data_IF_116082568068
#
_entry.id   IF_116082568068
#
_cell.length_a   1.000
_cell.length_b   1.000
_cell.length_c   1.000
_cell.angle_alpha   90.00
_cell.angle_beta   90.00
_cell.angle_gamma   90.00
#
_symmetry.space_group_name_H-M   'P 1'
#
loop_
_entity.id
_entity.type
_entity.pdbx_description
1 polymer ?
#
# COMPACT_ATOMS: atom_id res chain seq x y z
N UNK A 1 -25.93 11.53 8.35
CA UNK A 1 -25.85 11.03 6.92
C UNK A 1 -24.40 10.40 6.40
N UNK A 2 -24.05 9.05 5.69
CA UNK A 2 -22.89 8.71 5.17
C UNK A 2 -22.64 9.69 3.62
N UNK A 3 -21.77 10.51 3.59
CA UNK A 3 -21.59 11.39 2.56
C UNK A 3 -21.51 10.92 1.30
N UNK A 4 -22.20 11.03 0.39
CA UNK A 4 -22.02 10.82 -1.08
C UNK A 4 -20.72 11.56 -1.69
N UNK A 5 -19.93 10.20 -2.19
CA UNK A 5 -18.75 10.88 -3.25
C UNK A 5 -19.32 10.50 -4.66
N UNK A 6 -18.72 11.45 -5.28
CA UNK A 6 -19.35 10.96 -6.52
C UNK A 6 -17.85 10.87 -7.33
N UNK A 7 -17.57 10.18 -8.38
CA UNK A 7 -16.18 9.75 -9.36
C UNK A 7 -16.20 9.80 -10.56
N UNK A 8 -15.96 11.36 -10.83
CA UNK A 8 -15.82 12.04 -12.18
C UNK A 8 -14.30 11.62 -12.68
N UNK A 9 -14.50 11.06 -14.12
CA UNK A 9 -13.52 11.13 -14.90
C UNK A 9 -13.84 10.94 -16.51
N UNK A 10 -12.78 10.91 -17.49
CA UNK A 10 -13.21 9.78 -18.32
C UNK A 10 -12.89 8.30 -18.35
N UNK A 11 -13.38 7.51 -18.99
CA UNK A 11 -13.55 6.47 -18.94
C UNK A 11 -12.57 5.53 -19.68
N UNK A 12 -12.47 5.71 -20.76
CA UNK A 12 -11.21 4.53 -21.72
C UNK A 12 -10.11 4.40 -21.20
N UNK A 13 -9.32 5.67 -20.74
CA UNK A 13 -8.21 5.87 -20.73
C UNK A 13 -8.03 5.25 -18.79
N UNK A 14 -8.75 5.70 -17.88
CA UNK A 14 -8.66 5.70 -16.46
C UNK A 14 -9.33 4.37 -15.79
N UNK A 15 -9.47 3.39 -16.03
CA UNK A 15 -10.23 2.27 -15.56
C UNK A 15 -9.48 1.60 -14.28
N UNK A 16 -8.23 1.71 -14.67
CA UNK A 16 -7.70 0.84 -13.34
C UNK A 16 -7.59 1.97 -12.31
N UNK A 17 -7.41 3.06 -12.69
CA UNK A 17 -7.20 4.65 -11.86
C UNK A 17 -8.58 4.35 -11.15
N UNK A 18 -9.40 4.65 -11.17
CA UNK A 18 -11.09 4.77 -11.19
C UNK A 18 -11.25 3.34 -10.38
N UNK A 19 -11.02 2.25 -10.24
CA UNK A 19 -10.87 1.03 -10.00
C UNK A 19 -10.19 0.83 -8.34
N UNK A 20 -9.01 1.84 -8.82
CA UNK A 20 -7.99 2.18 -7.40
C UNK A 20 -8.50 2.58 -6.69
N UNK A 21 -9.24 4.08 -6.44
CA UNK A 21 -9.91 4.66 -6.14
C UNK A 21 -11.31 4.54 -5.75
N UNK A 22 -12.31 3.78 -6.27
CA UNK A 22 -13.76 2.99 -5.98
C UNK A 22 -13.26 1.96 -4.97
N UNK A 23 -12.08 0.91 -5.22
CA UNK A 23 -11.68 0.23 -4.06
C UNK A 23 -11.20 0.90 -2.92
N UNK A 24 -10.77 1.89 -2.47
CA UNK A 24 -10.29 2.75 -0.96
C UNK A 24 -11.63 3.78 -0.60
N UNK A 25 -12.60 3.99 -1.66
CA UNK A 25 -13.99 4.70 -1.23
C UNK A 25 -14.68 3.51 -0.68
N UNK A 26 -15.19 2.37 -0.94
CA UNK A 26 -15.73 1.56 -0.83
C UNK A 26 -15.32 1.24 0.80
N UNK A 27 -14.17 0.99 1.39
CA UNK A 27 -13.37 0.71 2.46
C UNK A 27 -13.24 2.14 3.33
N UNK A 28 -13.79 3.09 2.82
CA UNK A 28 -14.19 4.10 3.46
C UNK A 28 -15.52 4.36 4.45
N UNK A 29 -16.56 3.34 3.94
CA UNK A 29 -17.81 3.28 3.96
C UNK A 29 -18.69 4.70 3.36
N UNK A 30 -18.13 5.33 2.24
CA UNK A 30 -18.84 6.29 1.79
C UNK A 30 -19.98 5.68 0.98
N UNK A 31 -20.84 6.39 1.06
CA UNK A 31 -22.00 6.14 -0.55
C UNK A 31 -21.50 6.73 -1.67
N UNK A 32 -21.01 5.76 -2.67
CA UNK A 32 -20.79 5.95 -3.54
C UNK A 32 -21.29 6.25 -5.24
N UNK A 33 -21.51 6.98 -5.91
CA UNK A 33 -21.63 7.40 -7.63
C UNK A 33 -21.24 7.31 -8.12
N UNK A 34 -20.97 6.37 -9.48
CA UNK A 34 -20.14 6.14 -10.42
C UNK A 34 -20.71 5.72 -11.58
N UNK A 35 -20.03 6.05 -13.17
CA UNK A 35 -20.81 4.97 -13.83
C UNK A 35 -20.71 4.00 -13.85
N UNK A 36 -19.89 2.81 -13.14
CA UNK A 36 -19.94 2.20 -13.08
C UNK A 36 -20.72 1.00 -12.26
N UNK A 37 -21.57 2.07 -11.64
CA UNK A 37 -23.05 1.33 -10.87
C UNK A 37 -24.50 1.99 -11.66
N UNK A 38 -24.16 2.87 -13.00
CA UNK A 38 -25.38 2.96 -13.47
C UNK A 38 -25.96 1.77 -14.25
N UNK A 39 -26.99 1.71 -14.28
CA UNK A 39 -27.88 0.42 -15.01
C UNK A 39 -28.01 0.87 -16.75
N UNK A 40 -28.92 0.46 -17.19
CA UNK A 40 -29.57 0.82 -18.12
C UNK A 40 -31.05 1.47 -18.24
N UNK A 41 -30.74 2.46 -18.52
CA UNK A 41 -32.05 3.77 -18.04
C UNK A 41 -31.98 4.36 -19.74
N UNK A 42 -33.05 5.08 -19.89
CA UNK A 42 -33.53 5.50 -21.05
C UNK A 42 -32.96 6.73 -21.54
N UNK A 43 -32.75 7.41 -20.33
CA UNK A 43 -31.95 8.76 -20.65
C UNK A 43 -30.57 8.57 -21.22
N UNK A 44 -29.77 10.09 -21.66
CA UNK A 44 -29.06 10.02 -22.12
C UNK A 44 -28.47 10.22 -21.16
N UNK A 45 -26.56 9.51 -21.18
CA UNK A 45 -25.56 9.41 -20.45
C UNK A 45 -25.19 10.88 -19.66
N UNK A 46 -25.10 12.32 -20.80
CA UNK A 46 -24.74 12.99 -19.47
C UNK A 46 -25.85 13.45 -18.83
N UNK A 47 -27.51 13.05 -18.64
CA UNK A 47 -28.26 13.61 -17.76
C UNK A 47 -28.28 12.80 -16.70
N UNK A 48 -27.69 11.57 -16.97
CA UNK A 48 -27.42 10.28 -15.69
C UNK A 48 -26.43 10.72 -14.71
N UNK A 49 -25.42 11.42 -15.59
CA UNK A 49 -24.12 11.77 -14.79
C UNK A 49 -24.34 13.41 -14.24
N UNK A 50 -25.04 14.03 -14.67
CA UNK A 50 -25.26 15.25 -13.52
C UNK A 50 -26.28 14.95 -12.34
N UNK A 51 -27.15 14.06 -13.26
CA UNK A 51 -28.38 13.86 -11.94
C UNK A 51 -27.26 13.12 -10.35
N UNK A 52 -26.36 12.16 -11.03
CA UNK A 52 -25.40 11.48 -10.02
C UNK A 52 -24.65 12.42 -9.51
N UNK A 53 -24.14 13.71 -10.11
CA UNK A 53 -23.85 15.35 -9.54
C UNK A 53 -24.48 15.81 -8.27
N UNK A 54 -25.96 15.91 -8.73
CA UNK A 54 -26.69 16.67 -8.30
C UNK A 54 -27.19 15.75 -6.54
N UNK A 55 -27.04 14.60 -6.52
CA UNK A 55 -27.37 13.77 -5.75
C UNK A 55 -25.87 13.80 -4.65
N UNK A 56 -25.05 14.20 -5.14
CA UNK A 56 -23.47 13.86 -4.29
C UNK A 56 -23.08 15.07 -2.74
N UNK A 57 -22.51 14.55 -2.25
CA UNK A 57 -22.05 15.82 -1.32
C UNK A 57 -20.47 16.15 -1.79
N UNK A 58 -19.54 15.11 -2.11
CA UNK A 58 -18.05 15.73 -2.36
C UNK A 58 -18.50 14.99 -4.01
N UNK A 59 -17.60 15.84 -4.92
CA UNK A 59 -17.20 16.04 -6.13
C UNK A 59 -16.01 15.48 -6.23
N UNK A 60 -15.36 14.16 -7.20
CA UNK A 60 -14.08 13.71 -6.85
C UNK A 60 -13.69 13.65 -8.47
N UNK A 61 -12.85 14.69 -8.99
CA UNK A 61 -12.66 14.80 -10.35
C UNK A 61 -11.18 14.22 -10.47
N UNK A 62 -11.42 13.57 -11.09
CA UNK A 62 -9.75 13.03 -12.07
C UNK A 62 -9.87 13.56 -13.39
N UNK A 63 -8.42 13.98 -13.91
CA UNK A 63 -8.36 14.26 -15.35
C UNK A 63 -7.50 14.01 -15.72
N UNK A 64 -7.42 13.12 -16.80
CA UNK A 64 -6.36 12.31 -17.76
C UNK A 64 -5.57 13.11 -18.72
N UNK A 65 -5.95 12.20 -20.02
CA UNK A 65 -5.17 13.12 -21.15
C UNK A 65 -5.72 12.77 -22.54
N UNK A 66 -7.28 12.85 -22.24
CA UNK A 66 -8.32 13.04 -23.08
C UNK A 66 -9.21 14.18 -22.37
N UNK A 67 -10.08 14.30 -23.12
CA UNK A 67 -10.93 15.48 -22.77
C UNK A 67 -12.31 14.95 -22.49
N UNK A 68 -12.49 13.56 -22.80
CA UNK A 68 -13.75 12.90 -23.11
C UNK A 68 -14.55 13.07 -23.99
N UNK A 69 -15.68 12.20 -24.11
CA UNK A 69 -17.06 12.45 -24.51
C UNK A 69 -17.47 14.22 -24.89
N UNK A 70 -18.20 14.58 -25.98
CA UNK A 70 -18.62 15.47 -25.89
C UNK A 70 -20.33 15.94 -26.23
N UNK A 71 -21.27 17.23 -25.79
CA UNK A 71 -21.80 17.11 -26.28
C UNK A 71 -22.33 17.81 -27.70
N UNK A 72 -23.13 18.35 -28.37
CA UNK A 72 -23.21 18.91 -29.33
C UNK A 72 -22.20 20.00 -29.60
N UNK A 73 -22.51 20.59 -28.61
CA UNK A 73 -22.10 22.18 -28.06
C UNK A 73 -20.70 21.90 -28.32
N UNK A 74 -20.01 20.94 -27.80
CA UNK A 74 -17.99 20.64 -27.82
C UNK A 74 -17.78 20.35 -26.73
N UNK A 75 -18.60 20.44 -25.59
CA UNK A 75 -18.05 20.69 -23.89
C UNK A 75 -18.20 18.87 -23.56
N UNK A 76 -17.21 18.54 -22.97
CA UNK A 76 -16.88 17.33 -22.52
C UNK A 76 -18.03 16.70 -21.31
N UNK A 77 -18.62 15.66 -21.44
CA UNK A 77 -18.97 15.52 -20.04
C UNK A 77 -18.69 15.44 -18.52
N UNK A 78 -17.57 15.46 -18.74
CA UNK A 78 -16.86 15.80 -17.39
C UNK A 78 -16.68 16.92 -17.09
N UNK A 79 -16.27 17.65 -17.77
CA UNK A 79 -16.67 19.42 -17.98
C UNK A 79 -18.19 19.84 -17.33
N UNK A 80 -19.03 19.30 -18.04
CA UNK A 80 -20.13 19.56 -17.79
C UNK A 80 -20.64 19.26 -16.06
N UNK A 81 -19.74 18.12 -15.73
CA UNK A 81 -20.21 17.46 -14.41
C UNK A 81 -19.44 18.36 -13.40
N UNK A 82 -18.07 18.63 -13.97
CA UNK A 82 -17.47 19.39 -13.05
C UNK A 82 -18.49 20.96 -13.13
N UNK A 83 -18.41 21.76 -13.95
CA UNK A 83 -19.71 22.89 -13.99
C UNK A 83 -20.84 23.13 -13.37
N UNK A 84 -21.44 21.80 -13.33
CA UNK A 84 -22.31 21.42 -12.28
C UNK A 84 -22.24 21.55 -10.76
N UNK A 85 -20.74 20.77 -10.50
CA UNK A 85 -20.14 20.15 -9.07
C UNK A 85 -20.57 21.44 -8.62
N UNK A 86 -19.96 23.00 -9.60
CA UNK A 86 -19.44 24.23 -9.21
C UNK A 86 -20.54 25.05 -8.84
N UNK A 87 -21.50 24.74 -9.42
CA UNK A 87 -23.00 25.81 -9.43
C UNK A 87 -23.35 25.15 -8.20
N UNK A 88 -23.32 24.22 -7.72
CA UNK A 88 -23.99 23.32 -7.11
C UNK A 88 -23.76 23.52 -5.27
N UNK A 89 -22.19 23.73 -5.80
CA UNK A 89 -20.96 24.00 -4.12
C UNK A 89 -20.79 22.93 -3.63
N UNK A 90 -20.75 22.08 -4.54
CA UNK A 90 -19.90 20.54 -3.79
C UNK A 90 -18.96 20.39 -3.34
N UNK A 91 -18.32 19.94 -2.57
CA UNK A 91 -17.39 19.80 -1.95
C UNK A 91 -16.29 19.41 -3.00
N UNK A 92 -15.26 20.09 -3.83
CA UNK A 92 -14.37 19.42 -5.20
C UNK A 92 -13.35 19.31 -4.85
N UNK A 93 -12.72 17.81 -5.44
CA UNK A 93 -11.41 17.77 -4.99
C UNK A 93 -10.83 17.59 -6.68
N UNK A 94 -9.64 17.70 -6.97
CA UNK A 94 -9.28 17.64 -8.20
C UNK A 94 -7.90 17.02 -8.21
N UNK A 95 -8.06 16.26 -8.98
CA UNK A 95 -6.27 15.57 -9.80
C UNK A 95 -5.89 15.44 -10.96
N UNK A 96 -5.39 15.94 -11.26
CA UNK A 96 -4.76 15.79 -12.64
C UNK A 96 -3.58 14.72 -12.70
N UNK A 97 -3.75 14.41 -14.02
CA UNK A 97 -2.56 13.62 -14.46
C UNK A 97 -1.04 14.20 -14.30
N UNK A 98 0.07 13.59 -13.87
CA UNK A 98 1.03 14.13 -14.08
C UNK A 98 1.62 13.91 -15.13
N UNK A 99 1.72 14.61 -16.11
CA UNK A 99 2.22 14.21 -17.56
C UNK A 99 3.59 14.21 -18.04
N UNK A 100 4.51 14.15 -16.81
CA UNK A 100 5.76 14.00 -16.88
C UNK A 100 5.85 12.77 -16.04
N UNK A 101 5.69 11.97 -15.29
CA UNK A 101 5.95 11.08 -14.77
C UNK A 101 4.71 10.48 -14.81
N UNK A 102 3.48 10.31 -15.21
CA UNK A 102 2.25 9.07 -15.66
C UNK A 102 2.75 8.79 -17.16
N UNK A 103 2.96 7.65 -17.30
CA UNK A 103 3.26 6.51 -18.39
C UNK A 103 1.31 6.46 -18.86
N UNK A 104 1.40 7.03 -19.78
CA UNK A 104 -0.03 6.91 -20.81
C UNK A 104 0.24 6.56 -22.13
N UNK A 105 -0.78 5.28 -22.82
CA UNK A 105 -0.33 4.83 -23.68
C UNK A 105 -0.74 5.35 -25.16
N UNK A 106 -0.15 5.78 -26.18
CA UNK A 106 -0.16 6.75 -26.90
C UNK A 106 -1.91 6.78 -27.46
N UNK A 107 -2.96 5.85 -27.70
CA UNK A 107 -4.13 5.35 -27.64
C UNK A 107 -5.01 6.11 -26.41
N UNK A 108 -4.76 6.42 -25.61
CA UNK A 108 -5.26 7.29 -24.54
C UNK A 108 -4.77 8.98 -24.69
N UNK A 109 -3.59 9.51 -25.32
CA UNK A 109 -3.78 11.11 -25.95
C UNK A 109 -4.54 11.32 -26.68
N UNK A 110 -5.30 11.92 -26.58
CA UNK A 110 -6.47 12.82 -27.09
C UNK A 110 -5.06 13.73 -27.94
N UNK A 111 -5.03 13.96 -29.00
CA UNK A 111 -4.90 14.26 -30.55
C UNK A 111 -4.91 15.35 -31.52
N UNK A 112 -6.77 15.47 -31.41
CA UNK A 112 -7.85 16.19 -32.11
C UNK A 112 -7.84 17.86 -31.10
N UNK A 113 -8.96 18.68 -31.69
CA UNK A 113 -9.12 19.54 -31.28
C UNK A 113 -10.09 19.90 -29.61
N UNK A 114 -9.88 18.16 -29.20
CA UNK A 114 -10.17 17.97 -27.92
C UNK A 114 -8.89 18.19 -27.04
N UNK A 115 -7.75 17.98 -27.53
CA UNK A 115 -6.30 18.20 -26.66
C UNK A 115 -6.46 19.88 -26.10
N UNK A 116 -6.98 21.15 -27.06
CA UNK A 116 -6.82 22.43 -27.04
C UNK A 116 -8.21 22.38 -25.80
N UNK A 117 -9.13 21.79 -25.79
CA UNK A 117 -10.13 21.82 -24.56
C UNK A 117 -9.63 21.54 -23.78
N UNK A 118 -9.34 19.99 -23.50
CA UNK A 118 -8.54 19.52 -22.54
C UNK A 118 -7.56 20.30 -21.51
N UNK A 119 -6.48 20.99 -22.33
CA UNK A 119 -5.60 21.64 -22.05
C UNK A 119 -5.85 23.17 -21.08
N UNK A 120 -7.19 23.86 -21.95
CA UNK A 120 -7.99 25.19 -21.52
C UNK A 120 -9.03 24.50 -20.21
N UNK A 121 -9.57 23.33 -19.92
CA UNK A 121 -10.48 22.78 -19.03
C UNK A 121 -9.30 22.76 -17.75
N UNK A 122 -7.82 22.31 -18.27
CA UNK A 122 -6.56 21.90 -17.03
C UNK A 122 -6.19 23.38 -16.16
N UNK A 123 -6.44 24.18 -17.45
CA UNK A 123 -5.57 25.93 -16.74
C UNK A 123 -6.98 26.39 -15.79
N UNK A 124 -8.43 26.24 -16.24
CA UNK A 124 -9.44 26.50 -15.50
C UNK A 124 -9.49 25.73 -14.05
N UNK A 125 -9.12 24.35 -14.13
CA UNK A 125 -8.83 23.84 -13.23
C UNK A 125 -8.22 24.41 -12.24
N UNK A 126 -7.02 24.66 -12.20
CA UNK A 126 -5.57 24.78 -11.54
C UNK A 126 -5.69 26.54 -11.10
N UNK A 127 -6.65 27.07 -11.81
CA UNK A 127 -7.45 28.44 -11.73
C UNK A 127 -7.68 28.90 -10.06
N UNK A 128 -9.09 27.95 -10.06
CA UNK A 128 -9.86 28.19 -9.14
C UNK A 128 -9.78 26.95 -8.12
N UNK A 129 -8.66 25.70 -7.75
CA UNK A 129 -8.76 24.95 -6.95
C UNK A 129 -7.26 24.42 -7.18
N UNK A 130 -6.70 24.00 -5.86
CA UNK A 130 -5.61 23.25 -5.29
C UNK A 130 -5.32 22.04 -5.76
N UNK A 131 -5.02 21.88 -7.01
CA UNK A 131 -5.06 20.36 -7.72
C UNK A 131 -3.80 19.59 -7.06
N UNK A 132 -3.81 18.74 -6.80
CA UNK A 132 -3.00 17.51 -6.48
C UNK A 132 -2.94 16.92 -8.06
N UNK A 133 -2.04 16.64 -8.09
CA UNK A 133 -1.25 15.47 -9.11
C UNK A 133 -0.66 14.30 -9.06
N UNK A 134 -1.03 12.96 -9.99
CA UNK A 134 -1.33 11.78 -9.47
C UNK A 134 -0.08 11.18 -10.52
N UNK A 135 0.32 9.61 -10.48
CA UNK A 135 1.37 9.50 -11.33
C UNK A 135 1.18 7.95 -11.44
N UNK A 136 0.36 7.79 -10.96
CA UNK A 136 0.17 6.22 -10.79
C UNK A 136 -1.51 6.29 -10.32
N UNK A 137 -2.78 4.64 -10.29
CA UNK A 137 -3.32 4.26 -10.08
C UNK A 137 -3.38 4.39 -8.60
N UNK A 138 -2.48 3.67 -8.13
CA UNK A 138 -2.23 3.50 -6.37
C UNK A 138 -1.84 4.54 -5.78
N UNK A 139 -1.26 5.47 -6.31
CA UNK A 139 -0.54 7.24 -5.96
C UNK A 139 -2.26 7.75 -5.84
N UNK A 140 -3.02 8.46 -6.87
CA UNK A 140 -4.10 8.69 -7.19
C UNK A 140 -4.88 8.32 -5.73
N UNK A 141 -5.17 6.58 -5.47
CA UNK A 141 -5.87 5.91 -5.06
C UNK A 141 -5.65 6.77 -2.72
N UNK A 142 -4.53 6.45 -2.79
CA UNK A 142 -4.14 6.88 -1.80
C UNK A 142 -4.09 8.40 -1.58
N UNK A 143 -3.92 9.45 -2.67
CA UNK A 143 -4.38 10.98 -2.20
C UNK A 143 -5.86 11.18 -1.55
N UNK A 144 -6.42 10.51 -2.89
CA UNK A 144 -7.92 10.45 -2.45
C UNK A 144 -8.48 10.27 -1.17
N UNK A 145 -7.65 9.26 -0.38
CA UNK A 145 -8.29 8.92 0.77
C UNK A 145 -7.78 9.39 1.37
N UNK A 146 -6.67 10.07 1.71
CA UNK A 146 -6.21 10.79 2.69
C UNK A 146 -6.95 12.03 2.62
N UNK A 147 -7.26 12.91 1.65
CA UNK A 147 -7.75 14.31 1.40
C UNK A 147 -9.34 13.82 2.08
N UNK A 148 -9.98 12.72 1.46
CA UNK A 148 -11.61 12.57 2.30
C UNK A 148 -11.10 12.75 3.81
N UNK A 149 -10.56 11.59 4.21
CA UNK A 149 -10.32 11.40 5.65
C UNK A 149 -10.17 12.71 6.46
N UNK A 150 -9.46 13.41 5.73
CA UNK A 150 -9.41 14.35 6.68
C UNK A 150 -10.21 15.56 6.87
N UNK A 151 -11.18 15.60 5.65
CA UNK A 151 -12.55 16.46 5.48
C UNK A 151 -13.81 15.87 6.38
N UNK A 152 -13.73 14.81 5.83
CA UNK A 152 -14.81 13.84 6.88
C UNK A 152 -14.58 13.27 8.30
N UNK A 153 -13.33 13.45 8.85
CA UNK A 153 -13.66 13.77 10.04
C UNK A 153 -12.57 15.00 10.57
N UNK A 154 -14.04 15.93 10.73
CA UNK A 154 -13.60 17.15 11.45
C UNK A 154 -13.29 17.14 13.06
N UNK A 155 -13.83 15.76 13.39
CA UNK A 155 -12.97 15.73 15.15
C UNK A 155 -11.32 15.95 15.55
N UNK A 156 -11.20 17.13 16.23
CA UNK A 156 -10.11 17.76 16.44
C UNK A 156 -8.95 16.31 17.07
N UNK A 157 -9.86 15.63 17.66
CA UNK A 157 -9.22 14.42 18.28
C UNK A 157 -8.56 13.62 17.65
N UNK A 158 -8.81 13.39 16.21
CA UNK A 158 -8.32 12.63 15.61
C UNK A 158 -7.48 13.41 14.85
N UNK A 159 -7.31 14.71 14.49
CA UNK A 159 -6.37 15.33 13.99
C UNK A 159 -5.32 15.55 14.90
N UNK A 160 -5.42 15.67 16.39
CA UNK A 160 -4.57 15.85 17.27
C UNK A 160 -4.01 14.22 17.48
N UNK A 161 -4.51 13.31 17.31
CA UNK A 161 -3.74 12.09 17.04
C UNK A 161 -3.40 12.04 15.98
N UNK A 162 -3.56 12.42 14.34
CA UNK A 162 -2.79 12.19 13.58
C UNK A 162 -1.75 13.52 13.19
N UNK A 163 -2.13 14.59 13.85
CA UNK A 163 -0.83 15.38 14.34
C UNK A 163 -0.06 15.08 15.47
N UNK A 164 -0.42 14.15 16.25
CA UNK A 164 0.67 13.89 17.98
C UNK A 164 1.40 12.01 17.00
N UNK A 165 0.37 11.88 15.75
CA UNK A 165 1.33 10.76 15.72
C UNK A 165 2.46 11.27 14.37
N UNK A 166 2.56 12.19 13.49
CA UNK A 166 2.77 13.17 12.39
C UNK A 166 4.13 14.08 13.47
N UNK A 167 3.89 14.21 14.43
CA UNK A 167 4.36 14.69 15.64
C UNK A 167 5.58 13.90 16.46
N UNK A 168 4.89 12.75 16.54
CA UNK A 168 6.08 11.74 17.21
C UNK A 168 6.86 11.51 15.99
N UNK A 169 6.51 11.18 14.88
CA UNK A 169 7.32 10.97 13.42
C UNK A 169 8.08 11.81 13.81
N UNK A 170 7.89 13.21 13.62
CA UNK A 170 8.30 13.69 13.79
C UNK A 170 9.92 14.20 15.05
N UNK A 171 9.22 13.85 16.12
CA UNK A 171 10.20 13.50 17.61
C UNK A 171 10.70 12.57 17.93
N UNK A 172 11.04 11.51 16.63
CA UNK A 172 11.72 10.72 16.65
C UNK A 172 13.15 11.15 16.57
N UNK A 173 13.74 11.17 17.79
CA UNK A 173 15.06 11.77 17.58
C UNK A 173 15.82 10.53 17.45
N UNK A 174 16.66 9.72 16.54
CA UNK A 174 17.38 8.74 15.97
C UNK A 174 18.35 8.91 17.42
N UNK A 175 18.22 7.83 17.74
CA UNK A 175 19.29 7.30 18.68
C UNK A 175 20.04 6.65 18.01
N UNK A 176 21.60 6.56 17.61
CA UNK A 176 22.08 6.35 17.06
C UNK A 176 22.69 4.58 17.35
N UNK A 177 22.27 4.07 16.19
CA UNK A 177 23.12 2.38 16.13
C UNK A 177 22.41 1.42 15.30
N UNK A 178 22.64 1.57 13.71
CA UNK A 178 23.90 1.45 13.09
C UNK A 178 23.70 2.24 11.37
N UNK A 179 25.08 2.55 11.14
CA UNK A 179 24.90 3.20 9.72
C UNK A 179 24.78 2.09 8.69
N UNK A 180 24.15 2.16 7.70
CA UNK A 180 24.60 2.98 6.69
C UNK A 180 25.18 1.91 4.91
N UNK A 181 24.71 1.92 4.59
CA UNK A 181 25.08 2.29 3.13
C UNK A 181 26.04 0.74 2.20
N UNK A 182 25.19 -0.09 1.05
CA UNK A 182 25.53 0.29 0.00
C UNK A 182 24.11 -0.30 -0.83
N UNK A 183 23.82 0.33 -1.68
CA UNK A 183 23.03 0.13 -3.36
C UNK A 183 23.40 -1.60 -4.22
N UNK A 184 22.82 -2.39 -4.06
CA UNK A 184 22.40 -2.53 -5.65
C UNK A 184 21.33 -2.60 -6.29
N UNK A 185 21.47 -1.96 -7.41
CA UNK A 185 20.40 -1.08 -8.19
C UNK A 185 19.88 -1.76 -9.47
N UNK A 186 19.68 -2.97 -9.19
CA UNK A 186 19.67 -3.79 -10.42
C UNK A 186 18.47 -4.78 -11.04
N UNK A 187 17.31 -4.91 -9.80
CA UNK A 187 16.51 -6.01 -10.25
C UNK A 187 15.12 -4.44 -10.40
N UNK A 188 14.45 -3.51 -9.27
CA UNK A 188 13.96 -2.55 -9.75
C UNK A 188 14.04 -2.13 -10.86
N UNK A 189 15.76 -1.62 -11.10
CA UNK A 189 15.73 -0.52 -12.55
C UNK A 189 15.76 -1.46 -13.47
N UNK A 190 15.55 -3.28 -14.15
CA UNK A 190 15.37 -4.28 -14.67
C UNK A 190 13.57 -4.20 -14.79
N UNK A 191 12.64 -3.77 -13.85
CA UNK A 191 11.13 -3.66 -14.01
C UNK A 191 10.34 -2.76 -14.36
N UNK A 192 11.33 -1.68 -14.21
CA UNK A 192 10.59 0.23 -15.14
C UNK A 192 11.42 0.20 -16.04
N UNK A 193 11.04 0.61 -17.46
CA UNK A 193 11.53 0.39 -18.35
C UNK A 193 12.55 1.69 -18.12
N UNK A 194 14.16 1.83 -18.33
CA UNK A 194 14.72 3.13 -18.25
C UNK A 194 14.59 3.19 -19.63
N UNK A 195 14.10 4.71 -20.14
CA UNK A 195 15.27 5.81 -20.69
C UNK A 195 14.52 6.83 -20.62
N UNK A 196 15.56 7.95 -20.60
CA UNK A 196 15.89 9.22 -20.69
C UNK A 196 15.06 10.47 -19.94
N UNK A 197 15.88 11.18 -18.87
CA UNK A 197 15.49 12.65 -18.68
C UNK A 197 13.89 12.79 -17.32
N UNK A 198 14.16 11.80 -16.51
CA UNK A 198 13.00 12.04 -15.14
C UNK A 198 13.71 12.27 -13.93
N UNK A 199 14.72 13.08 -13.40
CA UNK A 199 15.60 13.13 -12.66
C UNK A 199 14.92 14.02 -11.08
N UNK A 200 14.29 14.90 -11.25
CA UNK A 200 13.92 15.48 -10.70
C UNK A 200 12.49 15.11 -9.73
N UNK A 201 11.82 13.81 -10.27
CA UNK A 201 10.72 13.17 -9.73
C UNK A 201 10.78 12.22 -9.07
N UNK A 202 12.38 11.69 -9.23
CA UNK A 202 12.80 10.33 -8.42
C UNK A 202 13.49 10.70 -7.26
N UNK A 203 12.93 11.79 -6.73
CA UNK A 203 14.15 12.55 -5.51
C UNK A 203 13.09 12.65 -4.35
N UNK A 204 12.03 12.25 -4.10
CA UNK A 204 10.86 12.33 -3.57
C UNK A 204 11.14 10.99 -2.46
N UNK A 205 11.59 10.72 -1.37
CA UNK A 205 12.26 9.35 -0.99
C UNK A 205 10.74 8.64 -0.42
N UNK A 206 9.20 9.57 -0.19
CA UNK A 206 8.29 8.94 0.71
C UNK A 206 7.04 8.25 -0.99
N UNK A 207 7.41 9.32 -1.98
CA UNK A 207 6.91 8.35 -2.89
C UNK A 207 7.19 7.01 -3.41
N UNK A 208 8.33 6.84 -3.30
CA UNK A 208 9.53 5.70 -3.36
C UNK A 208 9.03 4.68 -2.77
N UNK A 209 9.24 5.04 -1.40
CA UNK A 209 8.56 4.43 -0.07
C UNK A 209 7.02 3.47 -0.10
N UNK A 210 6.46 4.64 -0.87
CA UNK A 210 4.53 4.44 -0.71
C UNK A 210 4.65 3.27 -1.93
N UNK A 211 4.96 3.56 -3.09
CA UNK A 211 4.91 2.30 -4.39
C UNK A 211 5.24 1.08 -4.07
N UNK A 212 6.75 1.32 -3.72
CA UNK A 212 7.54 0.20 -3.23
C UNK A 212 6.86 -1.11 -2.35
N UNK A 213 6.36 -0.19 -1.21
CA UNK A 213 5.61 -0.95 -0.11
C UNK A 213 4.28 -1.48 -0.72
N UNK A 214 3.26 -0.86 -1.47
CA UNK A 214 2.30 -1.06 -2.25
C UNK A 214 2.38 -2.88 -3.25
N UNK A 215 3.75 -2.40 -3.86
CA UNK A 215 3.62 -3.56 -5.08
C UNK A 215 4.12 -4.84 -4.35
N UNK A 216 4.63 -4.70 -3.37
CA UNK A 216 5.79 -5.69 -2.24
C UNK A 216 3.76 -6.74 -1.16
N UNK A 217 3.69 -5.57 -1.10
CA UNK A 217 1.66 -5.85 -0.26
C UNK A 217 1.35 -6.84 -1.11
N UNK A 218 1.01 -5.94 -2.28
CA UNK A 218 0.20 -6.68 -3.27
C UNK A 218 0.77 -8.35 -4.24
N UNK A 219 1.74 -8.46 -4.14
CA UNK A 219 2.33 -9.55 -4.88
C UNK A 219 2.05 -10.55 -3.35
N UNK A 220 2.63 -10.09 -2.27
CA UNK A 220 2.34 -10.98 -1.35
C UNK A 220 1.36 -11.39 -0.97
N UNK A 221 -0.07 -10.36 -1.06
CA UNK A 221 -1.30 -10.76 -1.01
C UNK A 221 -1.81 -11.88 -2.27
N UNK A 222 -1.41 -12.03 -3.51
CA UNK A 222 -1.75 -12.88 -4.18
C UNK A 222 -0.62 -14.14 -4.45
N UNK A 223 0.12 -14.26 -2.92
CA UNK A 223 0.63 -15.72 -2.98
C UNK A 223 2.30 -15.53 -3.62
N UNK A 224 2.36 -15.05 -4.47
CA UNK A 224 3.51 -14.46 -5.13
C UNK A 224 4.72 -13.58 -4.06
N UNK A 225 5.61 -14.60 -3.94
CA UNK A 225 6.68 -14.11 -2.99
C UNK A 225 7.95 -14.25 -3.84
N UNK A 226 8.12 -14.16 -5.46
CA UNK A 226 8.99 -14.00 -6.17
C UNK A 226 9.52 -12.64 -5.88
N UNK A 227 8.79 -11.21 -5.94
CA UNK A 227 9.13 -10.17 -5.80
C UNK A 227 10.22 -10.07 -4.92
N UNK A 228 10.18 -10.30 -3.26
CA UNK A 228 11.25 -10.90 -2.32
C UNK A 228 12.90 -11.35 -2.55
N UNK A 229 12.93 -11.69 -4.14
CA UNK A 229 13.73 -12.83 -4.64
C UNK A 229 15.20 -11.30 -4.76
N UNK A 230 16.55 -11.99 -4.05
CA UNK A 230 17.47 -10.68 -4.23
C UNK A 230 17.24 -9.34 -3.47
N UNK A 231 16.49 -9.32 -2.83
CA UNK A 231 16.64 -7.85 -1.69
C UNK A 231 17.23 -8.42 -1.01
N UNK A 232 17.93 -7.16 -0.38
CA UNK A 232 19.30 -7.42 0.72
C UNK A 232 18.43 -6.94 1.87
N UNK A 233 17.75 -5.72 1.94
CA UNK A 233 17.24 -5.37 3.43
C UNK A 233 15.64 -4.51 3.23
N UNK A 234 14.77 -4.24 3.98
CA UNK A 234 13.99 -3.88 3.98
C UNK A 234 14.10 -2.41 4.98
N UNK A 235 13.40 -1.35 4.29
CA UNK A 235 13.55 -0.26 5.33
C UNK A 235 12.36 -0.40 6.16
N UNK A 236 12.44 0.07 7.54
CA UNK A 236 11.68 0.00 8.60
C UNK A 236 10.32 0.47 8.28
N UNK A 237 10.21 1.89 7.73
CA UNK A 237 9.00 2.80 7.51
C UNK A 237 8.31 1.46 6.29
N UNK A 238 9.00 1.09 5.21
CA UNK A 238 8.57 0.83 4.39
C UNK A 238 7.85 -1.31 4.18
N UNK A 239 8.44 -1.76 5.61
CA UNK A 239 8.00 -2.90 6.05
C UNK A 239 6.84 -2.32 7.09
N UNK A 240 6.83 -1.73 7.94
CA UNK A 240 5.59 -0.84 8.35
C UNK A 240 4.66 -0.72 7.55
N UNK A 241 4.61 0.15 6.59
CA UNK A 241 3.37 0.21 5.39
C UNK A 241 2.88 -1.13 4.66
N UNK A 242 4.29 -2.22 4.45
CA UNK A 242 3.72 -3.39 3.77
C UNK A 242 2.56 -4.14 5.17
N UNK A 243 3.05 -3.75 6.47
CA UNK A 243 2.23 -4.50 7.32
C UNK A 243 1.13 -4.31 7.10
N UNK A 244 0.85 -2.69 7.40
CA UNK A 244 -0.42 -1.95 7.33
C UNK A 244 -1.22 -2.52 6.18
N UNK A 245 -0.98 -2.53 5.04
CA UNK A 245 -1.73 -3.01 3.93
C UNK A 245 -2.13 -4.61 3.88
N UNK A 246 -1.18 -5.36 4.12
CA UNK A 246 -1.17 -6.54 4.03
C UNK A 246 -2.56 -6.93 5.43
N UNK A 247 -2.42 -6.16 6.30
CA UNK A 247 -3.86 -6.36 7.69
C UNK A 247 -4.89 -6.31 6.68
N UNK A 248 -5.00 -5.43 5.59
CA UNK A 248 -6.37 -4.99 4.97
C UNK A 248 -6.36 -5.72 4.09
N UNK A 249 -5.27 -6.51 3.21
CA UNK A 249 -5.53 -7.67 1.98
C UNK A 249 -5.73 -8.70 1.51
N UNK A 250 -5.81 -9.44 3.46
CA UNK A 250 -5.91 -10.64 3.66
C UNK A 250 -4.70 -11.46 3.37
N UNK A 251 -3.95 -12.44 4.05
CA UNK A 251 -3.23 -13.19 3.89
C UNK A 251 -3.18 -14.46 3.32
N UNK A 252 -2.73 -15.66 2.74
CA UNK A 252 -3.01 -16.98 2.84
C UNK A 252 -1.98 -17.50 3.76
N UNK A 253 -1.98 -17.77 5.11
CA UNK A 253 -1.21 -17.96 5.64
C UNK A 253 -0.85 -19.67 5.35
N UNK A 254 -1.57 -19.91 4.81
CA UNK A 254 -0.60 -21.84 4.14
C UNK A 254 0.60 -21.09 3.25
N UNK A 255 0.15 -20.26 2.09
CA UNK A 255 1.01 -20.20 1.16
C UNK A 255 2.41 -19.03 1.67
N UNK A 256 2.20 -18.24 2.74
CA UNK A 256 3.34 -18.00 3.67
C UNK A 256 3.96 -18.77 4.36
N UNK A 257 3.32 -19.72 5.04
CA UNK A 257 4.25 -21.11 5.29
C UNK A 257 5.05 -21.83 4.65
N UNK A 258 4.32 -22.09 3.35
CA UNK A 258 5.02 -22.78 2.28
C UNK A 258 6.13 -22.22 1.93
N UNK A 259 6.13 -20.63 1.46
CA UNK A 259 7.20 -20.05 1.08
C UNK A 259 8.42 -20.08 2.43
N UNK A 260 8.16 -19.73 3.62
CA UNK A 260 8.98 -19.91 4.24
C UNK A 260 10.05 -21.55 4.41
N UNK A 261 9.04 -22.27 4.11
CA UNK A 261 9.47 -23.80 3.94
C UNK A 261 9.92 -23.60 2.63
N UNK A 262 10.03 -23.23 1.75
CA UNK A 262 10.93 -23.55 0.40
C UNK A 262 11.87 -22.58 0.27
N UNK A 263 12.29 -21.63 0.96
CA UNK A 263 13.23 -20.84 0.66
C UNK A 263 14.79 -20.85 1.81
N UNK A 264 15.99 -20.90 1.11
CA UNK A 264 17.08 -21.15 1.15
C UNK A 264 17.88 -19.49 1.61
N UNK A 265 17.28 -18.77 1.05
CA UNK A 265 17.77 -16.92 1.23
C UNK A 265 17.29 -16.82 2.04
N UNK A 266 18.56 -16.69 3.05
CA UNK A 266 18.03 -15.94 4.61
C UNK A 266 17.30 -14.60 4.62
N UNK A 267 17.73 -13.62 3.81
CA UNK A 267 16.90 -12.92 3.53
C UNK A 267 15.50 -12.46 3.19
N UNK A 268 15.20 -13.25 2.32
CA UNK A 268 13.97 -14.01 1.98
C UNK A 268 13.06 -14.44 3.56
N UNK A 269 13.89 -15.49 4.22
CA UNK A 269 13.22 -16.13 5.20
C UNK A 269 13.16 -14.68 6.39
N UNK A 270 13.53 -13.94 6.31
CA UNK A 270 13.76 -13.06 7.34
C UNK A 270 12.52 -11.85 7.24
N UNK A 271 12.23 -10.87 5.95
CA UNK A 271 11.10 -10.89 5.52
C UNK A 271 9.77 -11.52 5.80
N UNK A 272 9.97 -12.62 5.34
CA UNK A 272 8.84 -13.10 5.37
C UNK A 272 8.22 -13.65 7.00
N UNK A 273 9.16 -13.81 8.15
CA UNK A 273 9.44 -14.30 9.45
C UNK A 273 8.71 -13.20 10.34
N UNK A 274 9.83 -12.29 9.52
CA UNK A 274 8.77 -10.47 10.21
C UNK A 274 8.14 -10.26 10.12
N UNK A 275 6.88 -10.44 8.77
CA UNK A 275 5.78 -10.46 8.44
C UNK A 275 4.87 -11.03 9.21
N UNK A 276 4.90 -12.50 8.82
CA UNK A 276 4.61 -13.86 9.49
C UNK A 276 4.07 -13.25 11.65
N UNK A 277 5.00 -12.84 11.97
CA UNK A 277 4.97 -12.04 13.32
C UNK A 277 4.06 -11.16 13.32
N UNK A 278 4.58 -10.39 12.60
CA UNK A 278 3.58 -8.86 13.15
C UNK A 278 2.28 -9.16 12.83
N UNK A 279 1.76 -10.08 12.21
CA UNK A 279 0.62 -10.31 11.84
C UNK A 279 -0.21 -11.02 12.60
N UNK A 280 0.82 -11.50 13.45
CA UNK A 280 0.42 -12.89 13.89
C UNK A 280 -0.16 -13.87 13.38
N UNK A 281 -0.06 -14.17 12.06
CA UNK A 281 -0.03 -15.90 11.19
C UNK A 281 0.14 -17.17 12.29
N UNK A 282 -0.11 -17.45 13.40
CA UNK A 282 0.02 -18.64 14.19
C UNK A 282 0.43 -19.71 13.13
N UNK A 283 -0.40 -19.96 12.53
CA UNK A 283 0.14 -21.62 11.24
C UNK A 283 1.64 -21.69 10.68
N UNK A 284 2.00 -20.49 10.33
CA UNK A 284 3.34 -19.81 9.83
C UNK A 284 4.52 -21.06 10.90
N UNK A 285 3.96 -20.72 12.09
CA UNK A 285 4.53 -20.91 13.39
C UNK A 285 5.69 -22.72 13.48
N UNK A 286 4.97 -23.66 13.02
CA UNK A 286 5.35 -24.92 12.40
C UNK A 286 6.59 -24.81 11.38
N UNK A 287 6.72 -23.65 10.34
CA UNK A 287 7.64 -23.24 9.16
C UNK A 287 8.20 -22.50 10.12
N UNK A 288 8.26 -21.58 10.49
CA UNK A 288 9.23 -21.09 11.49
C UNK A 288 10.20 -21.86 12.27
N UNK A 289 9.72 -22.59 12.98
CA UNK A 289 10.25 -23.60 14.21
C UNK A 289 11.08 -25.07 13.08
N UNK A 290 10.61 -25.18 12.04
CA UNK A 290 11.42 -26.20 11.32
C UNK A 290 12.41 -25.72 10.61
N UNK A 291 12.15 -24.52 10.11
CA UNK A 291 13.63 -23.59 9.40
C UNK A 291 14.95 -23.76 10.43
N UNK A 292 14.42 -23.23 11.87
CA UNK A 292 15.12 -23.02 12.72
C UNK A 292 15.94 -24.26 13.20
N UNK A 293 15.03 -25.24 13.01
CA UNK A 293 15.62 -26.52 13.60
C UNK A 293 16.51 -26.66 12.77
N UNK A 294 16.53 -27.09 11.16
CA UNK A 294 17.14 -27.36 10.34
C UNK A 294 18.33 -27.14 9.38
N UNK A 295 18.26 -25.36 9.50
CA UNK A 295 18.80 -24.74 8.51
C UNK A 295 19.94 -24.06 8.87
N UNK A 296 20.66 -24.88 10.15
CA UNK A 296 21.93 -24.52 10.57
C UNK A 296 22.76 -23.46 10.11
N UNK A 297 23.02 -23.43 8.85
CA UNK A 297 24.15 -22.84 7.38
C UNK A 297 24.05 -21.79 7.56
N UNK A 298 22.11 -21.14 7.60
CA UNK A 298 21.76 -20.07 7.34
C UNK A 298 22.71 -18.77 7.77
N UNK A 299 22.69 -19.55 9.19
CA UNK A 299 23.77 -18.22 10.10
C UNK A 299 25.46 -18.24 9.73
N UNK A 300 26.06 -18.90 9.24
CA UNK A 300 27.43 -19.02 8.87
C UNK A 300 27.29 -18.22 7.69
N UNK A 301 26.85 -18.08 6.58
CA UNK A 301 26.62 -17.48 5.50
C UNK A 301 26.67 -15.69 5.43
N UNK A 302 25.96 -15.31 7.04
CA UNK A 302 25.72 -14.22 7.00
C UNK A 302 26.86 -13.98 7.87
N UNK A 303 27.66 -14.34 8.71
CA UNK A 303 28.52 -13.94 9.16
C UNK A 303 29.84 -13.13 8.32
N UNK A 304 30.04 -13.76 7.37
CA UNK A 304 31.09 -13.22 6.08
C UNK A 304 30.25 -11.91 5.62
N UNK A 305 28.91 -11.34 5.85
CA UNK A 305 28.85 -10.29 5.00
C UNK A 305 28.64 -8.94 5.67
N UNK A 306 29.15 -8.94 7.27
CA UNK A 306 29.37 -7.97 7.99
C UNK A 306 27.75 -7.54 8.56
N UNK A 307 28.33 -7.17 10.14
CA UNK A 307 26.94 -6.34 10.93
C UNK A 307 26.06 -5.42 10.42
N UNK A 308 25.22 -6.10 9.53
CA UNK A 308 24.42 -4.82 9.03
C UNK A 308 22.81 -5.28 9.05
N UNK A 309 22.33 -6.46 9.65
CA UNK A 309 21.10 -7.05 9.86
C UNK A 309 21.06 -8.27 11.38
N UNK A 310 19.72 -7.62 11.91
CA UNK A 310 19.27 -8.36 13.44
C UNK A 310 19.21 -10.13 12.80
N UNK A 311 20.28 -11.04 13.94
CA UNK A 311 20.24 -12.49 13.78
C UNK A 311 18.65 -13.23 13.28
N UNK A 312 18.58 -13.92 12.45
CA UNK A 312 17.58 -14.71 12.07
C UNK A 312 16.88 -15.55 13.41
N UNK A 313 17.69 -15.77 14.50
CA UNK A 313 17.31 -16.59 15.80
C UNK A 313 16.51 -15.54 16.47
N UNK A 314 16.79 -13.82 16.57
CA UNK A 314 16.28 -12.92 17.18
C UNK A 314 15.18 -12.58 15.87
N UNK A 315 14.74 -12.61 14.73
CA UNK A 315 13.56 -12.38 13.72
C UNK A 315 12.67 -13.74 14.37
N UNK A 316 13.15 -14.76 14.28
CA UNK A 316 12.09 -16.02 15.01
C UNK A 316 11.63 -16.03 16.18
N UNK A 317 12.66 -15.50 17.33
CA UNK A 317 12.17 -15.52 18.46
C UNK A 317 10.90 -13.90 18.47
N UNK A 318 11.26 -13.32 18.01
CA UNK A 318 10.24 -11.89 18.11
C UNK A 318 8.95 -12.53 17.43
N UNK A 319 8.87 -12.64 16.32
CA UNK A 319 8.29 -13.21 15.87
C UNK A 319 6.82 -14.64 16.52
N UNK A 320 7.40 -15.92 17.04
CA UNK A 320 7.07 -16.66 17.68
C UNK A 320 6.56 -16.27 18.75
N UNK A 321 7.15 -14.92 19.56
CA UNK A 321 6.48 -14.12 20.45
C UNK A 321 5.42 -13.53 20.60
N UNK A 322 5.68 -13.13 19.14
CA UNK A 322 4.13 -12.00 18.87
C UNK A 322 3.16 -12.74 18.82
N UNK A 323 3.40 -13.88 18.02
CA UNK A 323 2.14 -14.80 17.97
C UNK A 323 1.33 -15.19 19.28
N UNK A 324 2.30 -15.17 20.65
CA UNK A 324 0.87 -15.20 21.67
C UNK A 324 0.95 -16.85 22.27
N UNK A 325 0.20 -17.24 23.09
CA UNK A 325 -0.46 -18.33 23.39
C UNK A 325 -0.31 -19.36 22.16
N UNK A 326 -1.39 -19.06 21.14
CA UNK A 326 -1.36 -20.12 20.26
C UNK A 326 0.02 -20.59 19.20
N UNK A 327 0.94 -19.87 19.96
CA UNK A 327 1.87 -20.85 19.53
C UNK A 327 2.57 -21.71 20.19
N UNK A 328 2.45 -21.64 21.51
CA UNK A 328 3.28 -22.51 22.26
C UNK A 328 3.38 -23.97 22.25
N UNK A 329 1.88 -24.82 22.09
CA UNK A 329 2.05 -25.74 21.58
C UNK A 329 2.90 -26.54 20.19
N UNK A 330 3.24 -25.29 19.53
CA UNK A 330 4.16 -25.86 18.44
C UNK A 330 5.38 -26.18 18.65
N UNK A 331 5.90 -24.59 19.70
CA UNK A 331 7.20 -24.13 19.72
C UNK A 331 7.23 -25.13 20.96
N UNK A 332 7.25 -25.89 22.00
CA UNK A 332 7.50 -26.54 22.88
C UNK A 332 7.65 -28.01 22.58
N UNK A 333 6.69 -28.57 21.08
CA UNK A 333 7.04 -29.43 20.23
C UNK A 333 8.57 -29.63 19.69
N UNK A 334 8.99 -28.39 19.60
CA UNK A 334 10.11 -29.02 18.70
C UNK A 334 11.18 -28.35 19.94
N UNK A 335 10.75 -27.48 21.16
CA UNK A 335 12.00 -27.67 21.84
C UNK A 335 11.97 -29.27 22.29
N UNK A 336 11.50 -30.08 22.49
CA UNK A 336 11.48 -31.24 22.86
C UNK A 336 12.42 -32.09 21.94
N UNK A 337 11.94 -31.76 20.57
CA UNK A 337 12.46 -32.08 19.16
C UNK A 337 14.11 -31.72 19.06
N UNK A 338 13.94 -30.95 19.60
CA UNK A 338 15.64 -30.05 19.81
C UNK A 338 16.45 -30.45 20.51
N UNK A 339 15.93 -31.34 21.57
CA UNK A 339 16.58 -32.23 22.85
C UNK A 339 16.68 -33.40 22.24
N UNK A 340 16.25 -34.42 21.42
CA UNK A 340 16.39 -35.51 21.25
C UNK A 340 17.57 -35.43 19.99
N UNK A 341 17.51 -34.50 18.91
CA UNK A 341 18.18 -34.08 18.42
C UNK A 341 19.64 -33.45 18.65
N UNK A 342 19.92 -33.69 20.15
CA UNK A 342 21.13 -33.00 20.71
C UNK A 342 21.42 -31.59 20.04
N UNK A 343 20.56 -30.74 19.98
CA UNK A 343 20.85 -29.25 19.24
C UNK A 343 20.75 -28.55 20.41
N UNK A 344 21.48 -28.16 21.16
CA UNK A 344 21.42 -27.34 22.55
C UNK A 344 21.20 -26.19 22.10
N UNK A 345 21.45 -25.17 21.32
CA UNK A 345 21.29 -23.83 20.63
C UNK A 345 19.44 -23.17 20.48
N UNK A 346 19.11 -24.31 19.57
CA UNK A 346 17.93 -23.90 19.21
C UNK A 346 16.94 -24.74 20.22
N UNK A 347 17.38 -26.00 21.26
CA UNK A 347 16.55 -26.10 22.35
C UNK A 347 16.69 -24.72 23.43
N UNK A 348 17.60 -24.02 23.41
CA UNK A 348 17.67 -23.16 24.26
C UNK A 348 16.66 -21.52 23.64
N UNK A 349 16.69 -21.31 22.47
CA UNK A 349 15.98 -20.69 21.90
C UNK A 349 14.68 -20.95 21.99
N UNK A 350 14.15 -22.11 21.85
CA UNK A 350 12.44 -22.52 21.67
C UNK A 350 11.98 -22.23 23.50
N UNK A 351 13.37 -22.69 24.25
CA UNK A 351 12.58 -22.51 25.95
C UNK A 351 12.21 -21.30 26.02
N UNK A 352 13.12 -20.38 25.41
CA UNK A 352 13.42 -18.68 25.90
C UNK A 352 11.71 -18.15 25.58
N UNK A 353 11.35 -18.56 24.45
CA UNK A 353 10.24 -18.47 23.83
C UNK A 353 9.33 -18.59 24.53
N UNK A 354 8.90 -19.87 25.42
CA UNK A 354 7.87 -20.58 25.74
C UNK A 354 7.92 -19.73 27.03
N UNK A 355 9.27 -19.27 27.76
CA UNK A 355 9.45 -18.31 29.28
C UNK A 355 8.67 -16.99 28.88
N UNK A 356 8.91 -16.45 27.87
CA UNK A 356 8.68 -15.02 27.13
C UNK A 356 7.36 -15.16 27.10
N UNK A 357 7.18 -16.36 26.39
CA UNK A 357 5.30 -15.77 26.24
C UNK A 357 4.66 -16.44 27.19
N UNK A 358 4.79 -17.43 28.41
CA UNK A 358 4.06 -17.70 29.69
C UNK A 358 4.20 -16.39 30.48
N UNK A 359 5.19 -15.87 30.26
CA UNK A 359 5.17 -14.63 31.35
C UNK A 359 4.65 -13.63 30.81
N UNK A 360 3.77 -13.44 29.50
CA UNK A 360 2.65 -12.22 29.63
C UNK A 360 1.83 -12.08 29.78
N UNK A 361 1.29 -11.09 30.61
CA UNK A 361 0.42 -10.89 31.03
C UNK A 361 -1.01 -11.09 30.08
N UNK A 362 -2.54 -11.56 30.45
CA UNK A 362 -3.69 -11.69 30.15
C UNK A 362 -3.72 -10.49 28.98
N UNK A 363 -4.28 -10.59 28.27
CA UNK A 363 -5.02 -9.74 26.77
C UNK A 363 -5.77 -8.83 27.77
N UNK A 364 -5.69 -7.93 28.18
CA UNK A 364 -7.18 -6.50 27.97
C UNK A 364 -7.65 -6.51 26.99
N UNK A 365 -9.44 -7.13 27.70
CA UNK A 365 -10.16 -6.79 26.55
C UNK A 365 -10.47 -5.34 26.76
N UNK A 366 -10.57 -4.73 25.26
CA UNK A 366 -10.57 -3.61 24.92
C UNK A 366 -10.73 -3.47 23.47
#
# INVERSE_FOLDING_TARGET
>A
MPETVFLSSTFADLQEHRKSVLYVLQRMKTLLEAMEYFGAEADAPMDVCLRAVDRADIYVLVVGMRYGSTDPQGTSITQREYERASESKKRIYVYLIDEERHLVAPKDVQRDEGAERLQRFKDLLRQRHVCMRFESPADLAGKVALDLVRDLTPDRSVNEKVEAMVAELKSVRLNAGYGIGLRPLTTLARAIPTESSGTALLADPYVHLAASAAAIAASIARSDFSILRGMLAFDKQELDLVIALLTVWTVDQDAVASAIRATNDPMKFRILTAIAGRLRLVDTSSAICDAMLNRYAMHLQFKQLGQMATPIKDVARVALVSMGKPALPIVERYAARAKELRRWQQKELFESIVREVGRAPPPSDA
#
